data_IF_689926907716
#
_entry.id   IF_689926907716
#
_cell.length_a   1.000
_cell.length_b   1.000
_cell.length_c   1.000
_cell.angle_alpha   90.00
_cell.angle_beta   90.00
_cell.angle_gamma   90.00
#
_symmetry.space_group_name_H-M   'P 1'
#
loop_
_entity.id
_entity.type
_entity.pdbx_description
1 polymer ?
#
# COMPACT_ATOMS: atom_id res chain seq x y z
N UNK A 1 25.32 11.45 -76.09
CA UNK A 1 25.60 11.23 -75.26
C UNK A 1 25.05 11.77 -74.08
N UNK A 2 24.09 11.53 -73.40
CA UNK A 2 23.42 11.92 -72.38
C UNK A 2 24.25 11.62 -71.43
N UNK A 3 23.99 12.88 -70.16
CA UNK A 3 24.62 12.86 -69.10
C UNK A 3 23.23 12.91 -67.93
N UNK A 4 23.02 12.22 -67.60
CA UNK A 4 22.21 12.06 -66.04
C UNK A 4 23.18 12.56 -64.82
N UNK A 5 22.62 13.96 -64.34
CA UNK A 5 22.61 14.14 -63.26
C UNK A 5 21.95 13.23 -61.84
N UNK A 6 22.33 12.78 -60.98
CA UNK A 6 22.07 12.20 -60.12
C UNK A 6 21.83 13.21 -59.07
N UNK A 7 20.85 13.16 -58.72
CA UNK A 7 20.24 14.24 -57.10
C UNK A 7 20.27 13.62 -56.16
N UNK A 8 21.22 13.31 -55.46
CA UNK A 8 20.70 12.51 -53.92
C UNK A 8 20.25 13.08 -52.77
N UNK A 9 18.84 12.97 -52.53
CA UNK A 9 17.83 13.59 -51.66
C UNK A 9 18.47 12.72 -50.33
N UNK A 10 19.28 14.02 -49.72
CA UNK A 10 19.28 13.57 -48.59
C UNK A 10 18.20 14.09 -47.56
N UNK A 11 18.06 12.94 -46.68
CA UNK A 11 16.51 12.54 -45.67
C UNK A 11 16.95 12.48 -44.64
N UNK A 12 17.26 13.69 -43.73
CA UNK A 12 17.21 14.29 -42.27
C UNK A 12 16.22 13.57 -41.43
N UNK A 13 16.66 11.87 -41.37
CA UNK A 13 16.02 12.15 -40.02
C UNK A 13 16.42 12.61 -38.59
N UNK A 14 15.07 13.29 -38.52
CA UNK A 14 15.40 13.97 -37.17
C UNK A 14 14.42 13.16 -36.26
N UNK A 15 15.04 12.30 -35.86
CA UNK A 15 14.99 11.29 -34.54
C UNK A 15 14.06 12.25 -33.54
N UNK A 16 13.02 11.84 -33.31
CA UNK A 16 12.43 12.58 -31.90
C UNK A 16 12.64 11.24 -31.19
N UNK A 17 13.75 11.65 -30.07
CA UNK A 17 14.25 10.79 -28.84
C UNK A 17 13.60 11.05 -27.92
N UNK A 18 12.68 9.87 -27.93
CA UNK A 18 11.62 9.62 -26.38
C UNK A 18 13.30 9.31 -25.11
N UNK A 19 13.00 10.83 -25.15
CA UNK A 19 13.95 10.49 -23.78
C UNK A 19 13.12 9.71 -22.45
N UNK A 20 13.13 8.31 -22.37
CA UNK A 20 13.64 7.30 -21.16
C UNK A 20 13.34 8.19 -19.93
N UNK A 21 12.01 8.24 -18.98
CA UNK A 21 11.79 9.02 -17.76
C UNK A 21 13.83 8.20 -17.07
N UNK A 22 14.50 9.37 -16.50
CA UNK A 22 15.72 8.29 -15.77
C UNK A 22 14.60 8.37 -14.40
N UNK A 23 14.94 7.07 -14.13
CA UNK A 23 14.48 6.49 -12.79
C UNK A 23 15.66 6.85 -11.87
N UNK A 24 15.82 8.03 -10.49
CA UNK A 24 16.71 7.99 -9.79
C UNK A 24 16.87 7.09 -8.91
N UNK A 25 18.44 6.23 -8.49
CA UNK A 25 18.80 5.76 -7.54
C UNK A 25 19.55 6.27 -6.59
N UNK A 26 19.18 7.12 -5.25
CA UNK A 26 19.99 7.65 -4.67
C UNK A 26 20.42 6.48 -3.86
N UNK A 27 21.84 6.91 -3.24
CA UNK A 27 22.31 5.71 -2.40
C UNK A 27 21.96 5.96 -0.91
N UNK A 28 21.64 5.30 -0.17
CA UNK A 28 21.93 5.13 1.38
C UNK A 28 22.30 6.18 2.06
N UNK A 29 21.58 7.16 2.46
CA UNK A 29 21.84 8.17 3.56
C UNK A 29 21.13 9.58 2.04
N UNK A 30 21.71 9.64 1.23
CA UNK A 30 21.04 10.05 -0.43
C UNK A 30 19.65 11.05 -0.21
N UNK A 31 19.69 12.50 -0.76
CA UNK A 31 18.44 13.14 -1.17
C UNK A 31 18.62 13.13 -2.51
N UNK A 32 17.11 12.78 -2.97
CA UNK A 32 16.62 13.10 -4.28
C UNK A 32 15.66 14.37 -4.71
N UNK A 33 14.98 14.67 -5.34
CA UNK A 33 14.09 15.16 -5.69
C UNK A 33 13.09 14.81 -7.28
N UNK A 34 13.54 13.48 -7.76
CA UNK A 34 13.13 12.85 -9.01
C UNK A 34 11.52 12.87 -8.85
N UNK A 35 10.88 12.35 -9.69
CA UNK A 35 9.65 11.85 -9.65
C UNK A 35 9.21 10.27 -9.31
N UNK A 36 10.08 9.92 -10.35
CA UNK A 36 10.49 8.41 -9.96
C UNK A 36 11.56 7.78 -9.50
N UNK A 37 11.71 7.13 -8.30
CA UNK A 37 12.77 6.98 -7.68
C UNK A 37 12.85 5.60 -7.33
N UNK A 38 14.36 4.79 -7.51
CA UNK A 38 14.09 3.50 -7.14
C UNK A 38 15.61 3.35 -5.86
N UNK A 39 14.41 2.46 -4.87
CA UNK A 39 15.55 2.75 -3.69
C UNK A 39 15.73 1.07 -3.59
N UNK A 40 17.49 0.73 -3.71
CA UNK A 40 18.11 -0.29 -3.50
C UNK A 40 19.20 -0.94 -2.84
N UNK A 41 18.92 -2.06 -2.17
CA UNK A 41 19.51 -2.29 -1.25
C UNK A 41 20.98 -2.04 -1.23
N UNK A 42 22.18 -1.29 -0.60
CA UNK A 42 23.57 -1.76 -0.91
C UNK A 42 24.22 -2.57 -0.82
N UNK A 43 25.22 -2.89 -1.28
CA UNK A 43 26.06 -4.20 -0.40
C UNK A 43 26.41 -4.38 0.45
N UNK A 44 26.82 -3.39 1.05
CA UNK A 44 27.06 -3.56 2.66
C UNK A 44 26.00 -2.56 3.25
N UNK A 45 24.22 -2.75 3.49
CA UNK A 45 24.10 -2.05 3.97
C UNK A 45 24.33 -1.56 5.53
N UNK A 46 24.66 -0.15 5.53
CA UNK A 46 24.49 0.58 7.48
C UNK A 46 23.43 0.04 8.01
N UNK A 47 23.66 0.12 9.46
CA UNK A 47 22.31 -0.34 10.20
C UNK A 47 21.04 0.86 10.37
N UNK A 48 21.15 1.85 9.61
CA UNK A 48 20.35 2.91 9.68
C UNK A 48 20.67 3.58 8.01
N UNK A 49 19.33 3.23 7.63
CA UNK A 49 19.43 3.88 6.50
C UNK A 49 18.66 4.75 5.77
N UNK A 50 18.66 6.31 6.15
CA UNK A 50 18.13 7.16 5.54
C UNK A 50 18.20 7.49 4.05
N UNK A 51 16.41 7.69 3.23
CA UNK A 51 16.28 8.59 2.10
C UNK A 51 15.59 9.68 2.35
N UNK A 52 16.20 10.61 1.34
CA UNK A 52 15.60 12.35 2.00
C UNK A 52 14.99 12.45 0.29
N UNK A 53 13.49 11.96 0.64
CA UNK A 53 12.75 12.20 -0.73
C UNK A 53 12.35 13.82 -0.96
N UNK A 54 13.11 15.03 -1.34
CA UNK A 54 12.51 16.38 -1.77
C UNK A 54 11.42 16.50 -2.74
N UNK A 55 10.56 17.38 -2.46
CA UNK A 55 9.73 17.64 -3.77
C UNK A 55 10.46 18.06 -5.22
N UNK A 56 9.48 17.50 -5.81
CA UNK A 56 10.18 17.47 -7.30
C UNK A 56 9.42 19.11 -8.12
N UNK A 57 8.10 19.29 -6.87
CA UNK A 57 7.38 20.29 -7.74
C UNK A 57 6.31 20.21 -6.25
N UNK A 58 6.06 21.94 -6.36
CA UNK A 58 4.79 22.33 -5.63
C UNK A 58 3.69 21.78 -5.70
N UNK A 59 3.61 21.00 -6.22
CA UNK A 59 2.05 20.32 -6.68
C UNK A 59 2.19 18.75 -6.31
N UNK A 60 3.36 18.30 -6.00
CA UNK A 60 3.28 16.93 -5.31
C UNK A 60 2.29 17.19 -3.86
N UNK A 61 1.55 16.14 -3.61
CA UNK A 61 0.57 16.05 -2.87
C UNK A 61 0.94 14.42 -2.05
N UNK A 62 1.33 13.32 -2.71
CA UNK A 62 1.61 12.20 -1.82
C UNK A 62 2.61 11.58 -2.96
N UNK A 63 3.20 10.80 -2.22
CA UNK A 63 4.00 9.85 -2.82
C UNK A 63 3.37 7.94 -2.62
N UNK A 64 3.50 7.66 -3.62
CA UNK A 64 3.13 6.33 -3.63
C UNK A 64 4.44 5.28 -3.61
N UNK A 65 4.54 4.35 -2.75
CA UNK A 65 5.61 3.47 -2.54
C UNK A 65 5.32 1.90 -2.96
N UNK A 66 5.56 1.61 -3.76
CA UNK A 66 5.59 -0.03 -4.28
C UNK A 66 6.65 -0.76 -3.66
N UNK A 67 6.25 -1.78 -2.65
CA UNK A 67 7.34 -2.39 -2.32
C UNK A 67 7.96 -3.52 -2.93
N UNK A 68 9.56 -4.15 -3.17
CA UNK A 68 9.77 -5.48 -3.65
C UNK A 68 11.08 -5.56 -1.64
N UNK A 69 10.34 -5.92 -0.76
CA UNK A 69 11.26 -5.57 0.39
C UNK A 69 10.66 -7.04 1.25
N UNK A 70 12.27 -7.39 1.88
CA UNK A 70 12.00 -8.99 2.30
C UNK A 70 13.06 -8.28 3.94
N UNK A 71 12.50 -8.42 5.03
CA UNK A 71 13.14 -7.76 6.39
C UNK A 71 12.83 -9.01 7.16
N UNK A 72 13.46 -9.14 8.67
CA UNK A 72 13.31 -9.75 9.58
C UNK A 72 11.65 -9.90 9.86
N UNK A 73 10.88 -10.87 10.06
CA UNK A 73 9.63 -10.89 10.39
C UNK A 73 9.45 -10.35 12.06
N UNK A 74 8.11 -9.88 12.53
CA UNK A 74 7.81 -9.25 13.66
C UNK A 74 7.89 -10.00 14.42
N UNK A 75 8.60 -9.13 15.94
CA UNK A 75 9.31 -10.06 17.21
C UNK A 75 7.73 -9.94 17.57
N UNK A 76 7.53 -11.46 18.42
CA UNK A 76 6.92 -11.47 19.40
C UNK A 76 7.65 -11.13 20.78
N UNK A 77 7.01 -10.05 21.12
CA UNK A 77 7.01 -9.60 22.47
C UNK A 77 5.96 -9.94 23.43
N UNK A 78 6.07 -10.69 24.77
CA UNK A 78 5.22 -11.06 25.71
C UNK A 78 5.56 -10.10 26.46
N UNK A 79 4.64 -9.98 26.97
CA UNK A 79 4.35 -8.53 28.47
C UNK A 79 4.14 -9.81 29.41
N UNK A 80 5.46 -9.36 30.88
CA UNK A 80 5.15 -9.95 31.65
C UNK A 80 4.37 -9.63 32.74
N UNK A 81 3.44 -8.74 32.31
CA UNK A 81 2.76 -8.62 33.61
C UNK A 81 1.33 -9.40 33.25
N UNK A 82 1.14 -9.57 31.79
CA UNK A 82 -0.62 -10.21 31.41
C UNK A 82 -0.35 -11.84 30.63
N UNK A 83 0.84 -12.04 30.66
CA UNK A 83 1.29 -12.63 29.58
C UNK A 83 0.99 -12.79 27.76
N UNK A 84 0.44 -11.97 27.55
CA UNK A 84 -0.35 -11.31 26.11
C UNK A 84 1.13 -11.05 25.48
N UNK A 85 1.07 -11.63 24.33
CA UNK A 85 2.05 -11.15 23.17
C UNK A 85 2.15 -10.17 22.22
N UNK A 86 2.41 -9.20 21.43
CA UNK A 86 2.28 -8.53 20.65
C UNK A 86 3.36 -8.61 19.38
N UNK A 87 2.67 -8.43 18.10
CA UNK A 87 3.83 -9.05 16.93
C UNK A 87 4.03 -7.19 16.85
N UNK A 88 5.45 -6.82 16.75
CA UNK A 88 6.23 -5.43 16.79
C UNK A 88 7.22 -5.51 15.48
N UNK A 89 7.60 -4.52 14.77
CA UNK A 89 8.27 -4.54 13.79
C UNK A 89 9.47 -3.65 14.61
N UNK A 90 10.09 -4.31 15.62
CA UNK A 90 11.45 -4.05 16.24
C UNK A 90 12.72 -4.43 15.87
N UNK A 91 12.93 -4.91 14.92
CA UNK A 91 14.16 -5.73 15.09
C UNK A 91 15.10 -5.37 13.66
N UNK A 92 14.16 -5.39 12.38
CA UNK A 92 13.87 -4.58 11.04
C UNK A 92 12.87 -3.87 10.91
N UNK A 93 13.00 -2.90 10.50
CA UNK A 93 12.00 -2.74 9.99
C UNK A 93 12.08 -1.20 8.99
N UNK A 94 11.35 -0.99 7.84
CA UNK A 94 10.84 0.23 7.26
C UNK A 94 10.26 1.07 7.26
N UNK A 95 10.44 2.81 8.10
CA UNK A 95 9.59 3.38 8.71
C UNK A 95 9.46 4.68 8.20
N UNK A 96 8.31 4.93 7.87
CA UNK A 96 7.26 6.12 7.42
C UNK A 96 6.37 6.90 8.00
N UNK A 97 6.43 8.18 8.35
CA UNK A 97 5.38 8.90 9.21
C UNK A 97 4.35 7.95 10.59
N UNK A 98 5.68 7.31 11.29
CA UNK A 98 5.53 6.57 12.13
C UNK A 98 4.95 5.32 12.10
N UNK A 99 4.39 4.62 10.73
CA UNK A 99 4.12 3.45 10.20
C UNK A 99 5.32 2.75 10.39
N UNK A 100 5.45 1.50 10.99
CA UNK A 100 6.76 0.38 10.72
C UNK A 100 6.20 -1.12 9.89
N UNK A 101 6.98 -1.20 9.09
CA UNK A 101 6.68 -2.41 8.08
C UNK A 101 7.86 -3.25 8.01
N UNK A 102 7.69 -4.72 8.60
CA UNK A 102 8.83 -5.50 8.54
C UNK A 102 8.62 -7.13 7.98
N UNK A 103 9.23 -8.33 7.40
CA UNK A 103 8.46 -9.17 7.15
C UNK A 103 8.89 -9.16 5.52
N UNK A 104 8.03 -9.87 4.73
CA UNK A 104 7.98 -9.73 3.50
C UNK A 104 7.07 -8.91 2.65
N UNK A 105 7.24 -7.97 2.18
CA UNK A 105 6.26 -7.03 1.60
C UNK A 105 6.61 -7.25 -0.05
N UNK A 106 5.79 -7.82 -0.61
CA UNK A 106 6.58 -8.20 -1.75
C UNK A 106 4.86 -7.85 -2.81
N UNK A 107 4.59 -6.98 -3.52
CA UNK A 107 3.42 -6.44 -4.39
C UNK A 107 2.90 -5.59 -4.20
N UNK A 108 3.21 -5.06 -3.25
CA UNK A 108 2.10 -4.21 -2.62
C UNK A 108 2.58 -2.76 -2.39
N UNK A 109 1.83 -1.82 -2.39
CA UNK A 109 1.79 -0.37 -1.84
C UNK A 109 1.75 0.29 -1.39
N UNK A 110 1.80 1.39 -0.76
CA UNK A 110 1.32 2.47 0.54
C UNK A 110 1.19 3.73 -0.50
N UNK A 111 0.09 4.57 -0.14
CA UNK A 111 0.48 5.89 -0.08
C UNK A 111 0.73 7.21 1.22
N UNK A 112 1.45 7.71 1.38
CA UNK A 112 2.20 8.89 2.31
C UNK A 112 1.63 10.41 2.02
N UNK A 113 1.13 10.86 2.77
CA UNK A 113 0.99 12.42 2.22
C UNK A 113 1.88 13.27 2.07
N UNK A 114 2.17 13.72 1.13
CA UNK A 114 3.70 14.90 0.97
C UNK A 114 2.63 16.06 0.41
N UNK A 115 1.94 16.79 1.44
CA UNK A 115 1.57 18.33 1.33
C UNK A 115 2.40 19.17 0.76
N UNK A 116 3.45 19.16 -0.41
CA UNK A 116 4.53 20.44 -1.38
C UNK A 116 3.77 21.85 -0.72
N UNK A 117 2.21 21.54 -1.38
CA UNK A 117 1.55 23.10 -1.40
C UNK A 117 1.64 23.60 0.05
N UNK A 118 1.40 23.16 1.02
CA UNK A 118 1.56 23.85 2.47
C UNK A 118 3.06 23.58 3.08
N UNK A 119 3.54 23.49 2.20
CA UNK A 119 5.05 23.83 2.72
C UNK A 119 6.25 22.89 3.40
N UNK A 120 5.34 21.42 2.98
CA UNK A 120 6.25 20.29 3.27
C UNK A 120 7.29 19.76 2.27
N UNK A 121 8.21 20.10 2.66
CA UNK A 121 9.30 20.15 1.13
C UNK A 121 10.19 19.14 1.31
N UNK A 122 10.44 17.88 1.82
CA UNK A 122 10.61 16.48 2.30
C UNK A 122 10.12 15.44 2.81
N UNK A 123 9.82 14.26 2.57
CA UNK A 123 9.60 13.14 3.52
C UNK A 123 10.80 12.38 3.40
N UNK A 124 11.00 12.04 4.66
CA UNK A 124 11.67 10.83 5.21
C UNK A 124 11.71 9.49 5.47
N UNK A 125 12.37 8.37 4.47
CA UNK A 125 11.92 6.85 4.23
C UNK A 125 13.35 6.57 5.06
N UNK A 126 12.62 5.78 6.36
CA UNK A 126 14.10 4.94 6.80
C UNK A 126 13.91 3.33 7.38
N UNK A 127 15.43 2.67 6.51
CA UNK A 127 15.38 1.54 6.87
C UNK A 127 15.91 1.21 8.37
N UNK A 128 15.79 0.37 8.97
CA UNK A 128 16.84 -0.13 10.42
C UNK A 128 17.06 -1.56 10.35
N UNK A 129 17.89 -1.64 10.63
CA UNK A 129 18.38 -2.96 10.88
C UNK A 129 19.07 -3.56 12.25
N UNK A 130 18.68 -4.40 12.26
CA UNK A 130 19.27 -5.27 13.79
C UNK A 130 20.83 -5.70 13.28
N UNK A 131 21.74 -5.48 14.56
CA UNK A 131 23.38 -6.08 14.00
C UNK A 131 22.89 -7.64 14.18
N UNK A 132 23.90 -7.95 12.68
CA UNK A 132 23.97 -9.13 12.38
C UNK A 132 25.88 -9.78 12.57
N UNK A 133 26.62 -9.12 13.33
CA UNK A 133 27.72 -9.22 13.37
C UNK A 133 27.82 -10.36 14.54
N UNK A 134 28.49 -11.21 13.71
CA UNK A 134 28.69 -12.70 15.01
C UNK A 134 27.43 -13.91 14.70
N UNK A 135 27.05 -13.68 13.50
CA UNK A 135 25.71 -14.97 13.00
C UNK A 135 24.42 -14.48 13.95
N UNK A 136 23.82 -14.33 13.01
CA UNK A 136 22.41 -14.45 13.22
C UNK A 136 21.29 -14.92 12.36
N UNK A 137 20.59 -15.89 13.08
CA UNK A 137 19.55 -16.37 12.41
C UNK A 137 18.14 -15.49 11.66
N UNK A 138 18.63 -14.31 11.70
CA UNK A 138 17.62 -13.22 11.11
C UNK A 138 17.77 -13.56 9.25
N UNK A 139 16.78 -13.17 8.66
CA UNK A 139 17.06 -13.30 6.80
C UNK A 139 18.11 -12.20 6.52
N UNK A 140 18.69 -12.43 5.50
CA UNK A 140 19.60 -11.23 4.72
C UNK A 140 18.22 -10.14 4.51
N UNK A 141 18.51 -8.85 4.69
CA UNK A 141 17.67 -8.03 4.93
C UNK A 141 17.98 -7.21 3.19
N UNK A 142 16.37 -7.51 2.45
CA UNK A 142 17.20 -7.31 0.64
C UNK A 142 15.27 -5.59 0.82
N UNK A 143 16.05 -5.16 -0.04
CA UNK A 143 14.42 -4.31 -0.77
C UNK A 143 15.62 -3.49 -2.34
N UNK A 144 14.08 -3.67 -3.06
CA UNK A 144 14.25 -3.06 -4.44
C UNK A 144 12.72 -2.24 -4.58
N UNK A 145 12.36 -1.41 -3.84
CA UNK A 145 11.67 -0.50 -3.87
C UNK A 145 11.14 0.36 -4.96
N UNK A 146 10.05 0.65 -5.11
CA UNK A 146 9.89 1.96 -6.47
C UNK A 146 9.13 3.06 -5.41
N UNK A 147 9.31 3.97 -5.41
CA UNK A 147 8.69 5.66 -5.00
C UNK A 147 8.34 6.59 -5.93
N UNK A 148 7.11 7.00 -6.51
CA UNK A 148 6.63 7.62 -7.17
C UNK A 148 6.00 8.82 -6.40
N UNK A 149 6.47 10.13 -6.67
CA UNK A 149 5.76 11.75 -6.56
C UNK A 149 4.31 11.73 -7.15
N UNK A 150 3.35 11.68 -6.64
CA UNK A 150 1.86 12.05 -7.08
C UNK A 150 1.71 13.27 -7.19
N UNK A 151 1.45 14.24 -8.37
CA UNK A 151 0.96 15.79 -8.11
C UNK A 151 -0.68 15.23 -8.31
N UNK A 152 -1.71 16.25 -7.25
CA UNK A 152 -2.65 16.61 -7.29
C UNK A 152 -3.02 17.70 -7.92
N UNK A 153 -4.08 17.45 -9.02
CA UNK A 153 -4.73 18.87 -9.52
C UNK A 153 -5.23 19.60 -8.02
N UNK A 154 -4.71 20.53 -8.21
CA UNK A 154 -4.96 22.10 -6.79
C UNK A 154 -6.37 22.04 -6.99
N UNK A 155 -6.94 21.68 -5.90
CA UNK A 155 -8.04 21.98 -5.36
C UNK A 155 -9.79 21.41 -6.04
N UNK A 156 -9.36 19.69 -6.51
CA UNK A 156 -9.92 19.06 -6.84
C UNK A 156 -11.19 18.15 -5.81
N UNK A 157 -11.96 18.47 -4.85
CA UNK A 157 -12.88 18.34 -4.95
C UNK A 157 -14.12 17.84 -5.88
N UNK A 158 -14.18 16.40 -5.71
CA UNK A 158 -14.98 16.58 -7.80
C UNK A 158 -16.20 16.68 -7.83
N UNK A 159 -15.43 17.71 -9.08
CA UNK A 159 -16.63 18.78 -9.62
C UNK A 159 -16.00 19.83 -10.29
N UNK A 160 -14.40 19.92 -10.86
CA UNK A 160 -14.53 20.86 -11.94
C UNK A 160 -12.97 19.73 -13.15
N UNK A 161 -13.92 19.08 -14.04
CA UNK A 161 -13.23 18.87 -15.09
C UNK A 161 -14.23 19.32 -16.07
N UNK A 162 -15.00 20.51 -16.41
CA UNK A 162 -15.78 21.16 -17.24
C UNK A 162 -15.94 22.20 -16.69
N UNK A 163 -14.89 23.53 -16.54
CA UNK A 163 -15.12 24.63 -16.81
C UNK A 163 -14.32 25.20 -18.11
N UNK A 164 -15.08 25.76 -18.99
CA UNK A 164 -14.40 26.15 -20.27
C UNK A 164 -14.11 28.03 -19.40
N UNK A 165 -12.41 27.68 -19.31
CA UNK A 165 -11.89 29.02 -19.71
C UNK A 165 -11.00 29.81 -20.70
N UNK A 166 -11.85 30.52 -20.87
CA UNK A 166 -11.29 31.77 -21.98
C UNK A 166 -9.97 32.11 -21.50
N UNK A 167 -8.94 31.49 -21.20
CA UNK A 167 -7.56 32.42 -21.11
C UNK A 167 -6.21 31.56 -21.28
N UNK A 168 -5.81 31.84 -22.79
CA UNK A 168 -4.54 30.97 -23.02
C UNK A 168 -3.42 30.69 -22.01
N UNK A 169 -3.67 30.80 -21.16
CA UNK A 169 -2.37 30.01 -20.12
C UNK A 169 -1.95 28.89 -20.49
N UNK A 170 -0.61 28.88 -21.37
CA UNK A 170 -0.02 27.37 -21.25
C UNK A 170 0.63 26.99 -20.31
N UNK A 171 -0.48 26.23 -19.68
CA UNK A 171 0.38 24.83 -18.90
C UNK A 171 -0.67 23.74 -19.45
N UNK A 172 -0.87 23.41 -20.29
CA UNK A 172 -0.38 21.79 -20.88
C UNK A 172 0.24 20.38 -20.02
N UNK A 173 -0.22 21.09 -18.71
CA UNK A 173 0.44 20.08 -17.92
C UNK A 173 -1.10 18.70 -17.88
N UNK A 174 -0.55 17.96 -18.80
CA UNK A 174 -1.04 16.41 -18.31
C UNK A 174 -1.25 15.95 -17.02
N UNK A 175 -2.11 16.10 -15.78
CA UNK A 175 -2.00 15.44 -15.04
C UNK A 175 -2.59 14.38 -15.03
N UNK A 176 -1.87 13.28 -15.20
CA UNK A 176 -1.60 12.04 -15.65
C UNK A 176 -1.74 11.00 -14.56
N UNK A 177 -1.19 11.61 -13.12
CA UNK A 177 -1.23 11.12 -12.30
C UNK A 177 -3.15 11.06 -11.35
N UNK A 178 -3.64 11.63 -11.81
CA UNK A 178 -5.17 11.61 -11.24
C UNK A 178 -5.36 10.41 -11.15
N UNK A 179 -5.45 9.48 -11.84
CA UNK A 179 -5.41 8.17 -12.03
C UNK A 179 -4.80 7.08 -10.87
N UNK A 180 -3.88 7.02 -9.99
CA UNK A 180 -3.37 6.75 -9.40
C UNK A 180 -3.40 7.68 -7.91
N UNK A 181 -3.71 8.39 -7.77
CA UNK A 181 -4.19 9.71 -6.73
C UNK A 181 -5.10 8.99 -5.76
N UNK A 182 -4.61 8.68 -5.15
CA UNK A 182 -5.75 7.90 -3.50
C UNK A 182 -6.22 8.73 -2.82
N UNK A 183 -7.55 8.90 -2.79
CA UNK A 183 -8.43 9.83 -1.50
C UNK A 183 -7.36 9.74 -0.18
N UNK A 184 -8.09 10.91 0.63
CA UNK A 184 -7.32 11.10 1.67
C UNK A 184 -7.94 10.46 2.73
N UNK A 185 -6.65 9.75 3.47
CA UNK A 185 -7.30 8.84 4.67
C UNK A 185 -7.11 7.42 4.41
N UNK A 186 -6.78 7.03 2.86
CA UNK A 186 -6.24 5.75 2.22
C UNK A 186 -5.18 5.45 1.94
N UNK A 187 -4.58 4.44 2.86
CA UNK A 187 -2.92 3.94 3.05
C UNK A 187 -2.76 3.08 1.99
N UNK A 188 -4.31 2.29 1.65
CA UNK A 188 -3.79 1.98 -0.02
C UNK A 188 -4.81 2.10 -0.64
N UNK A 189 -4.40 2.24 -2.47
CA UNK A 189 -5.40 2.34 -3.14
C UNK A 189 -5.38 1.55 -4.13
N UNK A 190 -6.19 1.39 -4.52
CA UNK A 190 -6.40 0.66 -5.76
C UNK A 190 -7.66 0.85 -6.80
N UNK A 191 -6.48 1.47 -8.21
CA UNK A 191 -7.75 1.97 -9.04
C UNK A 191 -8.18 1.58 -10.24
N UNK A 192 -7.43 0.12 -10.16
CA UNK A 192 -8.32 -1.16 -10.97
C UNK A 192 -9.38 -1.20 -10.65
N UNK A 193 -10.18 -1.77 -11.93
CA UNK A 193 -11.49 -2.45 -11.48
C UNK A 193 -11.27 -3.80 -11.08
N UNK A 194 -10.19 -4.70 -11.31
CA UNK A 194 -9.58 -5.86 -10.64
C UNK A 194 -8.71 -6.13 -9.83
N UNK A 195 -8.34 -6.71 -8.98
CA UNK A 195 -6.71 -7.24 -8.65
C UNK A 195 -6.53 -7.89 -7.41
N UNK A 196 -5.54 -8.03 -6.30
CA UNK A 196 -5.51 -8.79 -5.64
C UNK A 196 -5.21 -7.64 -4.20
N UNK A 197 -5.40 -8.00 -2.74
CA UNK A 197 -5.14 -7.12 -2.13
C UNK A 197 -4.39 -8.34 -1.08
N UNK A 198 -3.41 -7.82 -0.35
CA UNK A 198 -3.09 -8.65 0.94
C UNK A 198 -2.74 -8.04 2.12
N UNK A 199 -2.63 -8.90 3.31
CA UNK A 199 -2.09 -8.08 4.59
C UNK A 199 -0.91 -7.62 4.62
N UNK A 200 -0.10 -6.80 4.91
CA UNK A 200 1.41 -6.40 5.31
C UNK A 200 1.77 -7.56 6.16
N UNK A 201 3.20 -8.15 5.60
CA UNK A 201 3.88 -9.42 5.79
C UNK A 201 2.98 -10.87 5.56
N UNK A 202 2.04 -10.85 4.69
CA UNK A 202 1.22 -11.63 4.60
C UNK A 202 2.37 -13.26 4.02
N UNK A 203 3.25 -12.76 3.56
CA UNK A 203 4.60 -13.86 3.12
C UNK A 203 3.41 -15.25 2.55
N UNK A 204 3.10 -15.24 1.65
CA UNK A 204 1.94 -16.53 1.19
C UNK A 204 1.43 -17.42 2.62
N UNK A 205 0.61 -16.69 3.27
CA UNK A 205 0.37 -17.36 4.70
C UNK A 205 1.00 -17.98 5.36
N UNK A 206 2.74 -17.38 5.87
CA UNK A 206 3.14 -17.79 6.81
C UNK A 206 3.49 -17.22 7.51
N UNK A 207 3.50 -15.37 7.52
CA UNK A 207 3.40 -14.40 7.79
C UNK A 207 3.09 -14.10 8.86
N UNK A 208 2.84 -13.00 10.10
CA UNK A 208 2.18 -12.19 10.81
C UNK A 208 1.78 -10.94 10.81
N UNK A 209 0.79 -10.47 10.63
CA UNK A 209 0.86 -8.96 10.26
C UNK A 209 1.40 -8.14 11.54
N UNK A 210 1.54 -6.98 11.50
CA UNK A 210 2.30 -6.51 12.92
C UNK A 210 0.79 -5.87 13.74
N UNK A 211 1.12 -5.48 14.99
CA UNK A 211 -0.09 -5.12 15.92
C UNK A 211 -0.16 -3.59 15.67
N UNK A 212 -1.52 -3.26 15.84
CA UNK A 212 -1.93 -1.68 16.13
C UNK A 212 -1.94 -0.61 14.83
N UNK A 213 -2.24 -1.83 13.53
CA UNK A 213 -2.74 -1.61 12.27
C UNK A 213 -3.89 -0.72 12.42
N UNK A 214 -4.09 0.01 11.72
CA UNK A 214 -5.47 0.58 11.42
C UNK A 214 -5.27 1.52 10.49
N UNK A 215 -6.05 1.13 9.09
CA UNK A 215 -5.95 1.61 7.67
C UNK A 215 -6.87 0.97 7.08
N UNK A 216 -7.35 2.10 6.11
CA UNK A 216 -8.19 1.83 4.89
C UNK A 216 -7.21 1.71 3.29
N UNK A 217 -8.40 0.63 3.17
CA UNK A 217 -7.82 -0.13 1.47
C UNK A 217 -8.90 0.67 0.72
N UNK A 218 -8.80 1.65 -0.32
CA UNK A 218 -9.92 1.97 -0.85
C UNK A 218 -9.35 1.28 -2.44
N UNK A 219 -10.47 1.63 -2.72
CA UNK A 219 -10.74 1.34 -4.39
C UNK A 219 -11.64 2.44 -5.09
N UNK A 220 -11.45 2.62 -6.64
CA UNK A 220 -11.59 3.41 -7.20
C UNK A 220 -13.30 3.41 -7.93
N UNK A 221 -14.01 4.13 -7.18
CA UNK A 221 -15.54 3.94 -7.23
C UNK A 221 -15.43 5.41 -8.75
N UNK A 222 -16.60 5.11 -9.50
CA UNK A 222 -17.31 5.42 -10.93
C UNK A 222 -18.65 6.05 -10.71
N UNK A 223 -19.21 6.59 -11.87
CA UNK A 223 -20.71 7.06 -12.08
C UNK A 223 -21.46 5.47 -11.71
N UNK A 224 -20.20 4.34 -12.97
CA UNK A 224 -21.35 3.41 -13.27
C UNK A 224 -21.22 2.18 -11.93
N UNK A 225 -20.05 2.68 -11.51
CA UNK A 225 -19.97 1.74 -9.89
C UNK A 225 -21.02 1.17 -9.21
N UNK A 226 -21.45 0.31 -9.02
CA UNK A 226 -22.86 -0.81 -8.08
C UNK A 226 -22.58 -1.37 -7.27
N UNK A 227 -20.90 -2.04 -7.32
CA UNK A 227 -20.77 -3.09 -6.19
C UNK A 227 -19.36 -3.34 -6.17
N UNK A 228 -19.10 -3.76 -5.31
CA UNK A 228 -17.07 -4.02 -4.32
C UNK A 228 -17.76 -5.76 -4.33
N UNK A 229 -17.07 -6.73 -5.25
CA UNK A 229 -17.16 -7.99 -4.88
C UNK A 229 -15.75 -8.11 -4.48
N UNK A 230 -15.53 -9.20 -3.07
CA UNK A 230 -14.39 -9.37 -2.45
C UNK A 230 -14.42 -11.15 -2.26
N UNK A 231 -13.36 -11.55 -2.69
CA UNK A 231 -13.40 -12.98 -3.04
C UNK A 231 -12.30 -13.44 -2.14
N UNK A 232 -12.26 -13.84 -1.14
CA UNK A 232 -11.63 -14.15 0.39
C UNK A 232 -11.19 -15.61 -0.05
N UNK A 233 -9.85 -15.67 -0.19
CA UNK A 233 -8.93 -17.02 -0.35
C UNK A 233 -7.96 -17.33 0.67
N UNK A 234 -7.70 -16.73 1.72
CA UNK A 234 -6.79 -16.85 2.75
C UNK A 234 -7.53 -15.99 3.36
N UNK A 235 -7.68 -16.28 4.97
CA UNK A 235 -8.45 -15.08 5.75
C UNK A 235 -8.11 -15.97 7.28
N UNK A 236 -7.04 -15.06 8.06
CA UNK A 236 -6.74 -15.57 9.25
C UNK A 236 -6.63 -14.13 10.43
N UNK A 237 -7.58 -13.39 10.49
CA UNK A 237 -7.57 -12.51 11.32
C UNK A 237 -8.59 -12.46 12.44
N UNK A 238 -7.85 -12.30 13.81
CA UNK A 238 -8.81 -12.31 14.85
C UNK A 238 -9.52 -13.54 15.33
N UNK A 239 -9.89 -13.75 16.52
CA UNK A 239 -11.13 -14.40 16.82
C UNK A 239 -10.24 -16.25 16.67
N UNK A 240 -11.44 -16.93 17.63
CA UNK A 240 -10.72 -18.07 18.11
C UNK A 240 -9.84 -19.20 17.55
N UNK A 241 -8.84 -19.71 18.41
CA UNK A 241 -7.69 -20.67 17.66
C UNK A 241 -8.91 -21.67 16.96
N UNK A 242 -10.10 -22.44 17.30
CA UNK A 242 -10.87 -23.09 16.50
C UNK A 242 -11.55 -22.50 15.60
N UNK A 243 -11.28 -21.32 15.12
CA UNK A 243 -11.93 -21.19 13.81
C UNK A 243 -11.80 -21.76 12.33
N UNK A 244 -12.83 -22.48 12.07
CA UNK A 244 -12.56 -22.63 10.50
C UNK A 244 -13.10 -21.95 9.40
N UNK A 245 -14.15 -20.93 9.80
CA UNK A 245 -15.08 -20.80 9.22
C UNK A 245 -14.56 -18.37 9.28
N UNK A 246 -15.15 -17.47 8.39
CA UNK A 246 -15.08 -16.49 8.42
C UNK A 246 -16.15 -16.17 9.69
N UNK A 247 -16.29 -15.43 10.90
CA UNK A 247 -17.17 -15.16 11.94
C UNK A 247 -17.15 -13.61 11.39
N UNK A 248 -18.31 -13.14 12.19
CA UNK A 248 -19.23 -11.84 11.65
C UNK A 248 -19.71 -10.71 12.72
N UNK A 249 -19.39 -9.52 12.59
CA UNK A 249 -20.05 -9.09 13.66
C UNK A 249 -19.60 -9.40 15.12
N UNK A 250 -20.54 -9.31 16.32
CA UNK A 250 -20.55 -9.41 17.64
C UNK A 250 -19.51 -10.58 17.82
N UNK A 251 -18.90 -11.46 16.81
CA UNK A 251 -18.05 -12.21 16.89
C UNK A 251 -16.59 -11.40 17.17
N UNK A 252 -16.47 -10.65 16.01
CA UNK A 252 -15.58 -10.02 16.15
C UNK A 252 -15.40 -8.86 16.74
N UNK A 253 -16.23 -8.57 17.65
CA UNK A 253 -16.16 -7.56 19.26
C UNK A 253 -16.77 -8.12 20.54
N UNK A 254 -16.17 -8.91 20.87
CA UNK A 254 -16.26 -8.97 22.50
C UNK A 254 -15.80 -8.28 23.43
N UNK A 255 -16.72 -7.20 23.42
CA UNK A 255 -16.97 -6.50 24.75
C UNK A 255 -17.66 -6.89 25.82
N UNK A 256 -17.17 -7.54 26.87
CA UNK A 256 -18.06 -8.28 27.79
C UNK A 256 -17.23 -9.15 28.92
N UNK A 257 -16.59 -9.52 29.24
CA UNK A 257 -15.59 -10.92 30.10
C UNK A 257 -14.12 -10.85 29.63
N UNK A 258 -13.51 -10.57 30.87
CA UNK A 258 -12.42 -10.95 31.31
C UNK A 258 -10.97 -11.80 30.53
N UNK A 259 -11.60 -12.55 29.87
CA UNK A 259 -10.27 -13.68 29.51
C UNK A 259 -10.51 -13.73 27.34
N UNK A 260 -9.63 -12.53 27.35
CA UNK A 260 -9.27 -12.18 25.99
C UNK A 260 -9.71 -11.35 24.98
N UNK A 261 -9.41 -10.62 24.71
CA UNK A 261 -9.80 -9.43 24.26
C UNK A 261 -9.38 -9.20 22.53
N UNK A 262 -8.69 -9.96 21.79
CA UNK A 262 -8.53 -9.29 20.23
C UNK A 262 -9.67 -8.82 19.56
N UNK A 263 -9.45 -7.51 18.93
CA UNK A 263 -10.60 -7.06 18.12
C UNK A 263 -9.54 -6.78 16.94
N UNK A 264 -9.32 -7.56 16.49
CA UNK A 264 -8.39 -7.81 14.99
C UNK A 264 -9.79 -8.35 13.44
N UNK A 265 -9.94 -7.23 13.21
CA UNK A 265 -11.16 -7.55 11.85
C UNK A 265 -10.88 -6.18 10.85
N UNK A 266 -11.82 -7.12 9.83
CA UNK A 266 -11.88 -6.31 8.53
C UNK A 266 -13.34 -5.77 8.50
N UNK A 267 -13.30 -4.77 8.01
CA UNK A 267 -14.09 -3.88 8.22
C UNK A 267 -14.95 -3.49 6.46
N UNK A 268 -16.16 -4.17 6.33
CA UNK A 268 -16.60 -3.78 4.66
C UNK A 268 -18.01 -3.38 5.00
N UNK A 269 -18.46 -1.69 4.49
CA UNK A 269 -19.20 -1.15 4.93
C UNK A 269 -20.63 -1.49 3.96
N UNK A 270 -21.29 -1.81 4.56
CA UNK A 270 -23.09 -2.51 3.63
C UNK A 270 -22.57 -3.91 3.15
N UNK A 271 -22.11 -4.86 3.71
CA UNK A 271 -21.09 -5.92 2.91
C UNK A 271 -22.16 -6.98 3.26
N UNK A 272 -22.50 -8.25 2.65
CA UNK A 272 -23.27 -9.38 2.66
C UNK A 272 -22.23 -10.67 2.16
N UNK A 273 -22.21 -11.35 2.95
CA UNK A 273 -22.19 -12.74 2.34
C UNK A 273 -22.33 -13.70 1.64
N UNK A 274 -22.32 -13.82 0.56
CA UNK A 274 -23.29 -14.21 -0.60
C UNK A 274 -23.72 -15.62 -0.25
N UNK A 275 -22.63 -16.27 -0.07
CA UNK A 275 -23.12 -18.23 -0.17
C UNK A 275 -24.20 -18.40 1.34
N UNK A 276 -24.41 -17.72 2.42
CA UNK A 276 -25.33 -18.06 3.22
C UNK A 276 -26.60 -16.20 3.44
N UNK A 277 -26.81 -15.64 2.32
CA UNK A 277 -27.28 -14.57 2.26
C UNK A 277 -26.93 -13.73 3.51
N UNK A 278 -25.99 -13.44 4.03
CA UNK A 278 -26.08 -12.98 5.54
C UNK A 278 -25.26 -11.46 5.55
N UNK A 279 -25.99 -11.00 6.02
CA UNK A 279 -25.49 -9.06 6.28
C UNK A 279 -24.51 -9.06 7.44
N UNK A 280 -23.43 -8.64 6.92
CA UNK A 280 -22.23 -8.28 8.44
C UNK A 280 -21.47 -6.88 8.03
N UNK A 281 -21.19 -6.11 8.74
CA UNK A 281 -19.79 -5.55 8.39
C UNK A 281 -18.37 -5.58 8.98
N UNK A 282 -18.30 -6.15 10.12
CA UNK A 282 -16.93 -6.85 10.56
C UNK A 282 -16.43 -7.90 10.24
N UNK A 283 -15.36 -8.73 9.53
CA UNK A 283 -14.97 -9.88 9.80
C UNK A 283 -13.70 -10.61 10.34
N UNK A 284 -14.20 -11.61 11.01
CA UNK A 284 -12.30 -12.19 11.80
C UNK A 284 -12.64 -13.33 11.46
N UNK A 285 -11.94 -14.45 12.20
CA UNK A 285 -11.46 -15.93 12.56
C UNK A 285 -10.99 -16.16 11.19
N UNK A 286 -10.74 -17.30 10.95
CA UNK A 286 -10.22 -18.32 9.76
C UNK A 286 -11.00 -18.93 8.66
N UNK A 287 -10.66 -18.85 7.33
CA UNK A 287 -11.24 -19.72 6.58
C UNK A 287 -9.76 -19.69 5.33
N UNK A 288 -9.81 -21.22 4.97
CA UNK A 288 -8.70 -21.70 3.48
C UNK A 288 -9.75 -21.68 2.33
N UNK A 289 -11.17 -21.48 2.70
CA UNK A 289 -12.28 -21.65 1.77
C UNK A 289 -12.09 -20.32 1.22
N UNK A 290 -12.43 -20.56 -0.71
CA UNK A 290 -13.25 -19.05 -1.16
C UNK A 290 -14.70 -18.59 -0.25
N UNK A 291 -14.31 -17.78 0.31
CA UNK A 291 -15.69 -17.08 0.61
C UNK A 291 -16.08 -15.39 0.04
N UNK A 292 -17.34 -15.53 -0.64
CA UNK A 292 -17.82 -14.24 -1.21
C UNK A 292 -18.10 -13.28 -0.73
N UNK A 293 -17.77 -12.11 -0.41
CA UNK A 293 -18.07 -10.75 0.28
C UNK A 293 -18.57 -9.68 -0.83
N UNK A 294 -20.05 -9.10 -1.09
CA UNK A 294 -20.09 -8.56 -1.54
C UNK A 294 -20.90 -7.06 -0.68
N UNK A 295 -20.29 -6.10 -1.06
CA UNK A 295 -21.00 -4.36 -0.56
C UNK A 295 -21.23 -3.69 -1.83
N UNK A 296 -22.50 -3.04 -1.41
CA UNK A 296 -22.95 -2.06 -2.61
C UNK A 296 -23.10 -0.45 -1.63
N UNK A 297 -22.11 -0.25 -1.14
CA UNK A 297 -21.82 0.83 -0.36
C UNK A 297 -22.36 2.22 -1.11
N UNK A 298 -22.86 2.88 -0.96
CA UNK A 298 -23.27 4.14 -1.94
C UNK A 298 -22.07 5.09 -1.94
N UNK A 299 -21.42 4.80 -0.90
CA UNK A 299 -20.45 5.97 -0.71
C UNK A 299 -18.46 5.49 -0.95
N UNK A 300 -17.88 6.00 -0.47
CA UNK A 300 -16.26 5.27 -1.18
C UNK A 300 -16.27 4.22 -1.17
N UNK A 301 -15.94 3.35 -2.03
CA UNK A 301 -15.61 1.73 -1.70
C UNK A 301 -13.99 1.70 -0.74
N UNK A 302 -14.09 1.04 -0.04
CA UNK A 302 -13.38 1.04 1.09
C UNK A 302 -13.82 -0.19 1.28
N UNK A 303 -12.28 -1.01 2.31
CA UNK A 303 -12.11 -1.97 2.69
C UNK A 303 -11.29 -1.62 4.50
N UNK A 304 -11.50 -1.81 5.94
CA UNK A 304 -10.50 -1.28 6.83
C UNK A 304 -10.39 -2.42 7.61
N UNK A 305 -8.86 -2.25 7.51
CA UNK A 305 -8.19 -3.50 8.36
C UNK A 305 -7.91 -2.89 10.04
N UNK A 306 -8.08 -3.48 11.09
CA UNK A 306 -7.38 -3.26 12.01
C UNK A 306 -7.36 -4.13 12.93
N UNK A 307 -5.74 -4.07 13.24
CA UNK A 307 -5.25 -5.12 14.92
C UNK A 307 -4.71 -4.05 15.72
N UNK A 308 -5.39 -5.07 16.73
CA UNK A 308 -5.35 -4.49 18.59
C UNK A 308 -3.83 -4.92 18.46
N UNK A 309 -3.23 -4.55 20.23
CA UNK A 309 -2.08 -4.96 20.53
C UNK A 309 -1.55 -6.39 21.09
N UNK A 310 -2.93 -7.29 20.99
CA UNK A 310 -2.52 -8.82 21.26
C UNK A 310 -2.49 -9.46 19.57
N UNK A 311 -1.49 -10.66 19.80
CA UNK A 311 -1.18 -11.16 18.47
C UNK A 311 -1.50 -12.90 19.44
N UNK A 312 -2.52 -13.44 18.71
CA UNK A 312 -3.04 -14.79 19.11
C UNK A 312 -2.24 -16.01 17.33
N UNK A 313 -1.78 -16.85 18.23
CA UNK A 313 -0.85 -18.10 17.42
C UNK A 313 -1.76 -18.73 15.85
N UNK A 314 -2.68 -17.85 15.73
CA UNK A 314 -3.12 -18.29 14.32
C UNK A 314 -3.52 -17.24 13.52
N UNK A 315 -3.20 -16.07 13.62
CA UNK A 315 -2.90 -14.62 13.13
C UNK A 315 -1.79 -14.27 12.04
N UNK A 316 -2.25 -14.75 11.06
CA UNK A 316 -1.84 -14.96 9.60
C UNK A 316 -2.03 -13.56 8.40
N UNK A 317 -3.28 -13.30 8.62
CA UNK A 317 -3.60 -12.10 7.75
C UNK A 317 -4.22 -12.24 6.82
N UNK A 318 -4.75 -11.77 5.49
CA UNK A 318 -5.69 -12.28 4.71
C UNK A 318 -5.21 -11.56 2.94
N UNK A 319 -5.19 -12.33 2.92
CA UNK A 319 -5.45 -12.29 1.07
C UNK A 319 -6.58 -12.51 0.19
N UNK A 320 -7.44 -11.66 -0.52
CA UNK A 320 -8.45 -11.52 -1.12
C UNK A 320 -8.39 -11.57 -3.09
N UNK A 321 -8.90 -11.33 -3.64
CA UNK A 321 -9.08 -10.89 -5.03
C UNK A 321 -10.57 -9.92 -5.07
N UNK A 322 -10.33 -8.29 -5.70
CA UNK A 322 -11.58 -7.67 -5.86
C UNK A 322 -12.04 -7.73 -7.66
N UNK A 323 -13.17 -7.45 -7.35
CA UNK A 323 -14.09 -6.58 -8.62
C UNK A 323 -15.05 -5.73 -8.09
N UNK A 324 -14.61 -4.33 -8.65
CA UNK A 324 -15.07 -2.91 -8.63
C UNK A 324 -15.93 -3.39 -9.69
N UNK A 325 -17.66 -3.38 -10.22
CA UNK A 325 -18.57 -3.73 -10.80
C UNK A 325 -18.98 -2.41 -11.24
#
# INVERSE_FOLDING_TARGET
MNSYIAIVWLVALLGVGVQAASVATPGCGGSTSAKDIKLVKPTNPPRECEYHINAYSKYVCQLRIDFAMTLAQPELLESAQTGLKTAECSVDYFEVNGLRLCGEEVWQHIYVPFNASAGVSRIDLLISLANRAGGSSLPTPNWDMVVTQLECPAGASVRELFAPSDEPQARATSFTDGFLVAPPGCLQYFPQTKGVVKSFNYNDGHGVYPSHLNYAICFRRTTQTSALTIRSYFFHVGAESSASTLLTDNSCYRSGSSSVNNADFLMVPQAKLVENNERATYFCGATHNDVVISSNNPGPLLVLFNSDEIYDSNDAGFAFTYTVE
#
